data_IF_155378509832
#
_entry.id   IF_155378509832
#
_cell.length_a   1.000
_cell.length_b   1.000
_cell.length_c   1.000
_cell.angle_alpha   90.00
_cell.angle_beta   90.00
_cell.angle_gamma   90.00
#
_symmetry.space_group_name_H-M   'P 1'
#
loop_
_entity.id
_entity.type
_entity.pdbx_description
1 polymer ?
#
# COMPACT_ATOMS: atom_id res chain seq x y z
N UNK A 1 -19.71 -3.56 11.22
CA UNK A 1 -19.10 -4.38 9.83
C UNK A 1 -18.02 -4.91 10.35
N UNK A 2 -18.03 -6.51 10.03
CA UNK A 2 -16.81 -7.47 10.55
C UNK A 2 -16.29 -7.73 9.09
N UNK A 3 -15.01 -7.36 8.99
CA UNK A 3 -14.05 -8.15 7.84
C UNK A 3 -14.07 -9.33 8.27
N UNK A 4 -14.30 -9.78 7.06
CA UNK A 4 -14.10 -11.43 6.93
C UNK A 4 -13.02 -12.05 6.55
N UNK A 5 -11.18 -12.47 7.12
CA UNK A 5 -10.13 -12.51 6.24
C UNK A 5 -10.27 -14.02 5.54
N UNK A 6 -9.69 -14.12 4.46
CA UNK A 6 -9.96 -15.82 4.04
C UNK A 6 -8.67 -16.34 4.56
N UNK A 7 -9.44 -17.79 4.73
CA UNK A 7 -8.42 -18.60 4.85
C UNK A 7 -6.74 -19.23 3.57
N UNK A 8 -6.12 -19.13 4.04
CA UNK A 8 -4.52 -19.09 3.11
C UNK A 8 -4.12 -17.30 2.48
N UNK A 9 -4.74 -16.38 3.13
CA UNK A 9 -4.73 -15.10 2.65
C UNK A 9 -3.86 -14.18 3.75
N UNK A 10 -2.98 -13.75 3.60
CA UNK A 10 -2.18 -13.32 4.64
C UNK A 10 -2.33 -12.12 4.90
N UNK A 11 -2.42 -11.49 6.41
CA UNK A 11 -3.14 -10.00 6.75
C UNK A 11 -2.46 -8.70 5.69
N UNK A 12 -1.49 -8.84 5.14
CA UNK A 12 -0.93 -7.86 4.46
C UNK A 12 -1.52 -7.49 3.22
N UNK A 13 -1.81 -8.70 2.49
CA UNK A 13 -2.49 -8.68 0.94
C UNK A 13 -3.88 -8.65 1.18
N UNK A 14 -4.94 -9.08 2.18
CA UNK A 14 -5.72 -8.56 2.65
C UNK A 14 -5.86 -6.83 2.76
N UNK A 15 -4.99 -6.94 3.84
CA UNK A 15 -5.16 -5.31 3.75
C UNK A 15 -4.82 -4.06 2.90
N UNK A 16 -4.45 -4.41 1.69
CA UNK A 16 -3.65 -4.23 0.73
C UNK A 16 -4.91 -3.78 -0.40
N UNK A 17 -5.37 -4.89 -0.60
CA UNK A 17 -6.77 -5.34 -1.14
C UNK A 17 -7.90 -4.04 -1.04
N UNK A 18 -8.11 -4.16 0.85
CA UNK A 18 -9.05 -3.22 1.33
C UNK A 18 -8.61 -1.40 0.85
N UNK A 19 -7.23 -1.72 1.01
CA UNK A 19 -7.31 -0.26 0.97
C UNK A 19 -7.09 0.41 -0.67
N UNK A 20 -6.53 -0.38 -1.65
CA UNK A 20 -6.85 -0.59 -3.11
C UNK A 20 -8.55 0.07 -3.55
N UNK A 21 -9.45 -0.83 -2.75
CA UNK A 21 -10.89 -0.84 -3.63
C UNK A 21 -11.18 0.51 -2.47
N UNK A 22 -10.76 0.97 -1.37
CA UNK A 22 -11.00 2.28 -0.83
C UNK A 22 -10.84 2.87 -1.85
N UNK A 23 -9.88 3.27 -2.13
CA UNK A 23 -9.09 4.11 -3.65
C UNK A 23 -10.55 3.98 -4.92
N UNK A 24 -10.98 3.40 -4.91
CA UNK A 24 -11.49 3.18 -6.58
C UNK A 24 -12.83 4.12 -5.61
N UNK A 25 -13.63 3.27 -4.57
CA UNK A 25 -14.47 4.14 -3.81
C UNK A 25 -14.16 5.84 -3.93
N UNK A 26 -13.08 6.01 -3.56
CA UNK A 26 -12.89 7.38 -2.72
C UNK A 26 -13.22 8.44 -4.27
N UNK A 27 -12.19 7.67 -5.24
CA UNK A 27 -12.45 8.47 -6.78
C UNK A 27 -13.82 8.27 -7.37
N UNK A 28 -14.89 7.51 -7.10
CA UNK A 28 -15.81 7.11 -7.48
C UNK A 28 -15.72 6.60 -9.07
N UNK A 29 -14.98 5.52 -9.00
CA UNK A 29 -14.34 5.15 -10.38
C UNK A 29 -15.45 3.89 -10.69
N UNK A 30 -15.65 3.76 -11.93
CA UNK A 30 -16.74 3.01 -12.05
C UNK A 30 -16.31 1.55 -12.07
N UNK A 31 -17.15 0.62 -12.48
CA UNK A 31 -16.83 -0.88 -12.75
C UNK A 31 -15.98 -1.27 -13.68
N UNK A 32 -15.18 -2.15 -13.58
CA UNK A 32 -13.48 -2.05 -14.65
C UNK A 32 -12.46 -1.62 -14.42
N UNK A 33 -11.94 -2.44 -14.69
CA UNK A 33 -10.21 -1.93 -14.40
C UNK A 33 -9.38 -1.04 -16.06
N UNK A 34 -9.36 -0.03 -15.39
CA UNK A 34 -8.99 1.35 -16.49
C UNK A 34 -7.19 1.07 -15.71
N UNK A 35 -6.17 1.23 -16.49
CA UNK A 35 -4.87 1.33 -15.90
C UNK A 35 -4.65 2.74 -15.53
N UNK A 36 -5.43 3.42 -15.48
CA UNK A 36 -5.21 4.94 -14.92
C UNK A 36 -5.98 5.20 -13.68
N UNK A 37 -6.92 4.50 -13.63
CA UNK A 37 -7.91 3.95 -12.18
C UNK A 37 -6.87 3.26 -11.04
N UNK A 38 -6.61 1.77 -11.99
CA UNK A 38 -5.63 0.89 -10.83
C UNK A 38 -4.60 1.52 -10.23
N UNK A 39 -3.67 2.53 -10.99
CA UNK A 39 -2.31 3.20 -10.40
C UNK A 39 -2.80 4.39 -9.68
N UNK A 40 -4.03 4.57 -9.74
CA UNK A 40 -4.31 5.58 -8.56
C UNK A 40 -4.75 5.01 -7.45
N UNK A 41 -5.77 3.95 -7.73
CA UNK A 41 -5.99 2.97 -6.20
C UNK A 41 -4.51 2.75 -5.56
N UNK A 42 -3.82 2.19 -6.56
CA UNK A 42 -2.25 1.65 -5.54
C UNK A 42 -1.59 2.64 -4.68
N UNK A 43 -1.59 4.22 -5.54
CA UNK A 43 -0.89 5.52 -5.03
C UNK A 43 -2.11 5.46 -3.54
N UNK A 44 -3.33 5.99 -3.77
CA UNK A 44 -4.24 5.57 -2.43
C UNK A 44 -3.45 4.72 -1.27
N UNK A 45 -3.67 3.77 -1.63
CA UNK A 45 -3.27 2.19 -0.59
C UNK A 45 -2.38 2.51 -0.31
N UNK A 46 -0.94 2.94 -0.73
CA UNK A 46 0.00 3.73 -0.12
C UNK A 46 0.29 4.32 0.81
N UNK A 47 -0.20 5.57 0.47
CA UNK A 47 -0.47 6.37 1.41
C UNK A 47 -1.22 6.14 2.57
N UNK A 48 -2.35 5.46 2.23
CA UNK A 48 -3.23 5.31 3.22
C UNK A 48 -2.80 4.49 4.62
N UNK A 49 -2.03 3.43 4.10
CA UNK A 49 -1.54 2.30 4.89
C UNK A 49 0.19 2.67 4.88
N UNK A 50 1.03 3.28 4.42
CA UNK A 50 2.42 4.02 5.08
C UNK A 50 2.04 5.27 5.12
N UNK A 51 2.37 5.39 6.80
CA UNK A 51 3.35 6.71 7.19
C UNK A 51 4.78 6.87 7.23
N UNK A 52 5.16 8.20 6.77
CA UNK A 52 6.42 8.77 6.81
C UNK A 52 7.23 8.37 7.97
N UNK A 53 6.84 8.51 8.98
CA UNK A 53 7.11 8.49 10.25
C UNK A 53 7.92 7.12 10.41
N UNK A 54 6.74 6.29 10.39
CA UNK A 54 6.99 4.52 10.34
C UNK A 54 7.71 4.31 9.52
N UNK A 55 8.06 5.11 8.39
CA UNK A 55 8.70 4.43 7.38
C UNK A 55 9.93 4.32 7.39
N UNK A 56 10.42 5.83 8.10
CA UNK A 56 11.58 6.30 8.73
C UNK A 56 12.05 5.26 9.59
N UNK A 57 11.81 5.16 10.92
CA UNK A 57 11.84 4.61 12.07
C UNK A 57 12.43 3.23 11.36
N UNK A 58 11.84 2.78 10.64
CA UNK A 58 11.44 0.84 10.04
C UNK A 58 12.72 0.96 9.28
N UNK A 59 12.97 1.83 8.27
CA UNK A 59 14.19 1.88 7.42
C UNK A 59 15.54 2.14 8.31
N UNK A 60 15.68 3.00 9.40
CA UNK A 60 16.30 2.96 9.95
C UNK A 60 17.17 1.76 11.18
N UNK A 61 16.18 1.03 11.69
CA UNK A 61 16.59 -0.34 11.97
C UNK A 61 16.82 -1.31 11.22
N UNK A 62 15.93 -1.58 10.19
CA UNK A 62 16.02 -2.46 9.28
C UNK A 62 16.97 -2.33 8.36
N UNK A 63 17.26 -1.12 7.63
CA UNK A 63 18.05 -0.80 6.44
C UNK A 63 17.09 -0.84 5.23
N UNK A 64 17.64 -0.68 4.13
CA UNK A 64 16.83 -0.21 2.85
C UNK A 64 16.42 -1.55 2.16
N UNK A 65 15.82 -2.62 2.95
CA UNK A 65 15.19 -3.78 2.08
C UNK A 65 14.17 -3.98 2.23
N UNK A 66 13.86 -3.81 0.63
CA UNK A 66 12.20 -3.51 0.80
C UNK A 66 10.87 -4.98 1.23
N UNK A 67 12.02 -6.19 0.80
CA UNK A 67 11.12 -6.99 1.73
C UNK A 67 11.06 -7.55 3.26
N UNK A 68 11.46 -6.88 3.73
CA UNK A 68 12.41 -6.85 5.76
C UNK A 68 10.96 -5.67 5.47
N UNK A 69 11.05 -4.66 5.03
CA UNK A 69 10.28 -3.05 5.56
C UNK A 69 9.04 -3.82 4.69
N UNK A 70 8.36 -4.14 4.00
CA UNK A 70 7.24 -4.34 3.75
C UNK A 70 6.58 -5.33 4.86
N UNK A 71 7.16 -6.55 4.99
CA UNK A 71 7.14 -7.12 6.05
C UNK A 71 7.03 -6.50 7.62
N UNK A 72 7.69 -5.44 7.97
CA UNK A 72 7.46 -5.13 9.14
C UNK A 72 6.37 -3.65 9.25
N UNK A 73 6.54 -3.21 7.96
CA UNK A 73 5.28 -2.27 8.29
C UNK A 73 3.66 -3.00 7.99
N UNK A 74 3.65 -4.09 7.38
CA UNK A 74 2.56 -4.74 7.83
C UNK A 74 1.86 -4.63 6.06
N UNK A 75 2.12 -4.34 5.01
CA UNK A 75 2.22 -4.24 3.91
C UNK A 75 3.32 -5.04 2.37
N UNK A 76 2.37 -4.79 1.39
CA UNK A 76 2.63 -6.20 0.29
C UNK A 76 4.10 -5.08 -0.12
N UNK A 77 5.07 -5.92 -0.94
CA UNK A 77 6.39 -5.38 -1.49
C UNK A 77 5.39 -4.55 -2.43
N UNK A 78 4.30 -4.63 -3.43
CA UNK A 78 4.07 -3.98 -4.14
C UNK A 78 3.80 -2.49 -3.68
N UNK A 79 2.70 -2.60 -2.56
CA UNK A 79 2.65 -1.61 -1.80
C UNK A 79 3.30 -0.19 -1.69
N UNK A 80 4.72 -1.12 -0.97
CA UNK A 80 5.71 -0.90 -0.40
C UNK A 80 6.98 0.04 -1.44
N UNK A 81 6.59 -0.47 -2.95
CA UNK A 81 7.62 0.13 -3.89
C UNK A 81 6.83 1.03 -4.41
N UNK A 82 5.67 1.41 -4.30
CA UNK A 82 4.71 2.30 -5.01
C UNK A 82 4.64 3.80 -4.04
N UNK A 83 4.92 3.08 -2.65
CA UNK A 83 4.99 4.71 -1.91
C UNK A 83 6.63 4.93 -1.86
N UNK A 84 7.64 4.04 -1.92
CA UNK A 84 8.95 4.92 -2.62
C UNK A 84 8.79 5.73 -3.77
N UNK A 85 8.42 5.33 -5.00
CA UNK A 85 8.53 5.72 -5.93
C UNK A 85 7.49 7.46 -5.63
N UNK A 86 6.35 7.54 -4.75
CA UNK A 86 6.28 8.42 -4.37
C UNK A 86 6.46 9.70 -3.34
N UNK A 87 7.23 8.92 -2.51
CA UNK A 87 8.62 9.94 -1.97
C UNK A 87 9.53 10.35 -2.90
N UNK A 88 10.12 9.21 -3.49
CA UNK A 88 11.24 9.42 -4.19
C UNK A 88 10.30 10.97 -5.52
N UNK A 89 9.67 11.13 -5.90
CA UNK A 89 9.18 12.08 -6.55
C UNK A 89 8.98 13.35 -5.54
N UNK A 90 8.98 13.38 -4.53
CA UNK A 90 8.31 14.61 -3.30
C UNK A 90 9.78 15.03 -3.32
N UNK A 91 10.66 14.43 -3.27
CA UNK A 91 11.84 14.41 -2.68
C UNK A 91 13.10 15.09 -3.68
N UNK A 92 12.50 14.96 -5.29
CA UNK A 92 13.29 15.44 -5.45
C UNK A 92 13.34 16.83 -6.56
#
# INVERSE_FOLDING_TARGET
>A
NTITLRLGMDDATTLCSLAHELGHAHYGDPPGHHGAHEIRADRFAARLLINPHDYATTEAIYGPHPTLLAHELGVTIKVLKTWQSLYERQAA
#
